data_IF_252681574393
#
_entry.id   IF_252681574393
#
_cell.length_a   1.000
_cell.length_b   1.000
_cell.length_c   1.000
_cell.angle_alpha   90.00
_cell.angle_beta   90.00
_cell.angle_gamma   90.00
#
_symmetry.space_group_name_H-M   'P 1'
#
loop_
_entity.id
_entity.type
_entity.pdbx_description
1 polymer ?
#
# COMPACT_ATOMS: atom_id res chain seq x y z
N UNK A 1 -15.82 8.84 20.91
CA UNK A 1 -15.34 9.92 21.58
C UNK A 1 -15.33 9.98 22.70
N UNK A 2 -14.75 10.09 23.58
CA UNK A 2 -15.30 10.55 25.30
C UNK A 2 -15.59 12.45 25.03
N UNK A 3 -16.17 12.82 26.62
CA UNK A 3 -16.56 13.43 27.10
C UNK A 3 -15.85 14.97 26.61
N UNK A 4 -14.48 14.71 26.11
CA UNK A 4 -13.22 15.61 26.53
C UNK A 4 -12.04 15.54 25.70
N UNK A 5 -13.14 15.24 24.20
CA UNK A 5 -12.23 15.38 23.08
C UNK A 5 -10.76 14.31 22.84
N UNK A 6 -10.76 13.34 23.48
CA UNK A 6 -9.55 12.42 23.07
C UNK A 6 -10.28 11.38 22.28
N UNK A 7 -9.93 11.45 21.14
CA UNK A 7 -9.78 10.28 20.31
C UNK A 7 -8.74 8.76 20.95
N UNK A 8 -10.48 8.39 21.69
CA UNK A 8 -10.27 7.28 22.52
C UNK A 8 -10.08 6.20 21.31
N UNK A 9 -9.24 5.12 21.06
CA UNK A 9 -9.27 4.31 20.56
C UNK A 9 -8.75 4.66 18.63
N UNK A 10 -7.71 4.27 18.69
CA UNK A 10 -7.60 4.42 17.17
C UNK A 10 -7.62 3.06 16.58
N UNK A 11 -8.74 3.00 15.53
CA UNK A 11 -9.39 1.46 15.21
C UNK A 11 -7.89 0.67 13.85
N UNK A 12 -7.16 -0.17 14.97
CA UNK A 12 -6.73 -0.78 14.10
C UNK A 12 -6.65 -2.02 14.21
N UNK A 13 -7.13 -2.69 12.69
CA UNK A 13 -7.20 -3.69 12.50
C UNK A 13 -6.17 -4.54 11.82
N UNK A 14 -5.60 -5.86 12.03
CA UNK A 14 -4.95 -6.34 11.11
C UNK A 14 -5.24 -6.92 10.12
N UNK A 15 -7.12 -6.91 9.78
CA UNK A 15 -7.66 -7.04 8.35
C UNK A 15 -7.11 -6.27 7.71
N UNK A 16 -6.62 -6.49 6.29
CA UNK A 16 -6.30 -6.11 5.12
C UNK A 16 -7.27 -5.57 4.09
N UNK A 17 -8.31 -5.05 3.82
CA UNK A 17 -9.11 -5.38 2.60
C UNK A 17 -8.71 -4.19 1.96
N UNK A 18 -8.36 -4.47 0.19
CA UNK A 18 -8.36 -3.58 -0.86
C UNK A 18 -9.88 -3.35 -1.14
N UNK A 19 -10.88 -2.42 -1.01
CA UNK A 19 -11.74 -2.52 -1.89
C UNK A 19 -11.81 -0.79 -3.37
N UNK A 20 -12.57 -1.56 -4.15
CA UNK A 20 -12.61 -0.51 -5.23
C UNK A 20 -13.93 -0.17 -4.96
N UNK A 21 -14.15 1.66 -5.52
CA UNK A 21 -15.19 2.05 -5.61
C UNK A 21 -15.66 3.03 -6.96
N UNK A 22 -16.23 2.76 -7.65
CA UNK A 22 -16.76 3.99 -8.75
C UNK A 22 -17.13 5.19 -8.07
N UNK A 23 -16.53 6.28 -8.51
CA UNK A 23 -16.66 7.67 -7.94
C UNK A 23 -16.86 8.40 -8.72
N UNK A 24 -17.21 8.06 -10.16
CA UNK A 24 -18.06 8.79 -11.40
C UNK A 24 -18.94 9.58 -10.98
N UNK A 25 -19.95 9.22 -9.70
CA UNK A 25 -21.11 10.28 -9.42
C UNK A 25 -19.86 10.76 -7.72
N UNK A 26 -19.30 11.12 -7.24
CA UNK A 26 -18.71 11.81 -5.87
C UNK A 26 -19.59 11.70 -5.15
N UNK A 27 -20.98 11.91 -5.24
CA UNK A 27 -22.09 12.00 -4.30
C UNK A 27 -23.10 10.57 -4.05
N UNK A 28 -22.56 9.43 -5.24
CA UNK A 28 -23.38 8.48 -5.17
C UNK A 28 -21.90 7.35 -5.54
N UNK A 29 -20.66 7.03 -4.71
CA UNK A 29 -20.02 6.30 -4.67
C UNK A 29 -20.41 4.70 -4.80
N UNK A 30 -20.08 3.46 -5.67
CA UNK A 30 -20.45 2.31 -5.79
C UNK A 30 -19.21 1.55 -5.51
N UNK A 31 -19.56 0.23 -4.73
CA UNK A 31 -18.38 -0.72 -4.31
C UNK A 31 -18.47 -1.68 -5.98
N UNK A 32 -17.40 -1.71 -6.33
CA UNK A 32 -17.11 -2.80 -7.42
C UNK A 32 -16.60 -3.75 -6.64
N UNK A 33 -17.75 -4.76 -6.97
CA UNK A 33 -17.55 -6.87 -6.23
C UNK A 33 -16.46 -7.25 -7.29
N UNK A 34 -15.83 -8.19 -6.65
CA UNK A 34 -14.81 -9.42 -7.36
C UNK A 34 -15.31 -10.55 -7.31
N UNK A 35 -15.40 -11.63 -8.15
CA UNK A 35 -15.98 -12.69 -7.84
C UNK A 35 -14.75 -13.64 -7.31
N UNK A 36 -14.40 -14.19 -6.60
CA UNK A 36 -13.28 -15.01 -5.82
C UNK A 36 -14.21 -16.44 -5.63
N UNK A 37 -13.43 -17.33 -6.67
CA UNK A 37 -14.57 -18.52 -6.77
C UNK A 37 -16.14 -18.58 -7.33
N UNK A 38 -17.11 -18.98 -6.60
CA UNK A 38 -18.26 -18.89 -6.53
C UNK A 38 -18.80 -18.00 -5.90
N UNK A 39 -17.87 -16.77 -5.12
CA UNK A 39 -18.62 -15.87 -4.50
C UNK A 39 -18.27 -14.44 -5.01
N UNK A 40 -19.20 -13.91 -4.73
CA UNK A 40 -19.33 -11.99 -5.05
C UNK A 40 -18.62 -11.34 -3.62
N UNK A 41 -17.47 -11.11 -3.79
CA UNK A 41 -16.81 -10.44 -2.99
C UNK A 41 -16.53 -8.42 -2.49
N UNK A 42 -17.23 -7.94 -1.56
CA UNK A 42 -16.89 -6.39 -2.04
C UNK A 42 -14.90 -5.64 -1.91
N UNK A 43 -14.22 -7.03 -2.12
CA UNK A 43 -13.02 -6.61 -1.73
C UNK A 43 -12.01 -7.40 -3.20
N UNK A 44 -11.22 -7.13 -3.51
CA UNK A 44 -9.93 -7.31 -3.98
C UNK A 44 -8.78 -8.32 -3.94
N UNK A 45 -8.41 -7.91 -2.67
CA UNK A 45 -7.50 -8.90 -2.11
C UNK A 45 -7.99 -8.35 -0.40
N UNK A 46 -8.18 -9.57 0.65
CA UNK A 46 -8.69 -9.76 1.66
C UNK A 46 -7.42 -10.51 2.53
N UNK A 47 -6.66 -10.05 3.50
CA UNK A 47 -6.03 -10.83 4.05
C UNK A 47 -5.87 -10.53 6.11
N UNK A 48 -5.17 -10.56 6.46
CA UNK A 48 -4.58 -10.29 7.60
C UNK A 48 -3.08 -9.72 7.61
N UNK A 49 -2.54 -8.77 7.89
CA UNK A 49 -1.41 -7.91 8.25
C UNK A 49 -1.01 -7.53 9.36
N UNK A 50 -0.49 -8.83 10.74
CA UNK A 50 -0.09 -8.26 11.56
C UNK A 50 0.83 -7.32 11.90
N UNK A 51 0.60 -5.97 12.93
CA UNK A 51 -0.12 -5.74 13.79
C UNK A 51 -0.97 -4.83 13.56
N UNK A 52 -0.77 -4.40 12.22
CA UNK A 52 -1.53 -3.40 11.42
C UNK A 52 -1.98 -3.90 9.89
N UNK A 53 -3.14 -3.67 9.27
CA UNK A 53 -3.53 -3.61 7.90
C UNK A 53 -3.05 -3.06 7.26
N UNK A 54 -3.50 -2.59 5.40
CA UNK A 54 -2.63 -1.34 5.35
C UNK A 54 -2.64 -0.31 5.80
N UNK A 55 -1.47 0.69 5.33
CA UNK A 55 -0.86 1.89 5.87
C UNK A 55 -0.89 2.58 4.79
N UNK A 56 -0.13 2.61 3.65
CA UNK A 56 -0.10 3.42 2.60
C UNK A 56 -0.66 2.94 0.93
N UNK A 57 -1.16 3.56 0.32
CA UNK A 57 -1.02 3.33 -0.96
C UNK A 57 -0.52 4.86 -1.49
N UNK A 58 -0.02 4.71 -2.73
CA UNK A 58 0.06 5.38 -3.98
C UNK A 58 0.61 4.88 -5.36
N UNK A 59 0.26 5.64 -5.84
CA UNK A 59 0.35 5.42 -7.71
C UNK A 59 0.95 6.08 -8.31
N UNK A 60 1.54 4.76 -9.62
CA UNK A 60 2.22 5.83 -10.86
C UNK A 60 1.45 5.12 -11.73
N UNK A 61 0.73 5.92 -12.83
CA UNK A 61 -0.02 5.22 -14.24
C UNK A 61 -0.83 3.85 -14.15
N UNK A 62 -0.21 3.07 -14.50
CA UNK A 62 -1.17 2.00 -14.02
C UNK A 62 -0.90 0.76 -12.85
N UNK A 63 -0.01 1.32 -12.08
CA UNK A 63 1.13 0.69 -11.16
C UNK A 63 -0.20 1.25 -9.96
N UNK A 64 -0.45 0.36 -8.87
CA UNK A 64 -0.73 0.86 -7.73
C UNK A 64 -0.08 0.03 -6.34
N UNK A 65 0.55 0.76 -5.51
CA UNK A 65 1.26 0.32 -4.38
C UNK A 65 0.55 0.08 -3.13
N UNK A 66 0.31 -0.73 -2.72
CA UNK A 66 -0.44 -0.77 -1.26
C UNK A 66 0.73 -1.47 -0.22
N UNK A 67 0.75 -1.01 0.70
CA UNK A 67 1.90 -1.90 1.86
C UNK A 67 1.16 -1.65 3.59
N UNK A 68 1.53 -2.45 3.88
CA UNK A 68 1.65 -2.49 5.54
C UNK A 68 2.40 -3.46 6.12
N UNK A 69 2.74 -2.65 7.31
CA UNK A 69 3.65 -3.80 8.26
C UNK A 69 5.53 -3.49 7.33
N UNK A 70 5.43 -4.87 6.97
CA UNK A 70 6.72 -5.12 6.00
C UNK A 70 6.30 -6.14 4.87
N UNK A 71 5.59 -5.49 4.35
CA UNK A 71 4.90 -5.92 2.89
C UNK A 71 4.17 -4.98 2.19
N UNK A 72 4.78 -4.98 0.75
CA UNK A 72 4.51 -4.16 -0.42
C UNK A 72 3.77 -5.08 -1.38
N UNK A 73 2.82 -4.38 -1.77
CA UNK A 73 1.96 -5.33 -2.72
C UNK A 73 1.69 -4.51 -4.10
N UNK A 74 1.73 -5.09 -4.93
CA UNK A 74 2.08 -3.96 -6.46
C UNK A 74 1.57 -4.79 -7.38
N UNK A 75 0.12 -3.93 -7.56
CA UNK A 75 -1.04 -4.08 -8.38
C UNK A 75 -0.84 -3.66 -10.06
N UNK A 76 -1.59 -4.29 -11.24
CA UNK A 76 -1.47 -3.91 -12.16
C UNK A 76 -3.09 -3.26 -12.04
N UNK A 77 -3.46 -1.70 -12.27
CA UNK A 77 -4.89 -1.13 -12.84
C UNK A 77 -5.35 -0.61 -13.92
N UNK A 78 -4.49 -1.04 -14.81
CA UNK A 78 -4.91 -0.87 -16.17
C UNK A 78 -5.92 -0.90 -16.63
N UNK A 79 -6.98 -2.08 -15.70
CA UNK A 79 -8.25 -2.10 -16.23
C UNK A 79 -8.45 -1.96 -14.49
N UNK A 80 -8.69 -0.33 -14.13
CA UNK A 80 -9.50 -0.11 -12.78
C UNK A 80 -10.08 -0.92 -11.83
N UNK A 81 -11.45 -1.54 -12.78
CA UNK A 81 -12.30 -2.16 -12.08
C UNK A 81 -12.00 -3.89 -11.79
N UNK A 82 -10.96 -4.23 -12.17
CA UNK A 82 -10.05 -5.45 -12.55
C UNK A 82 -8.86 -5.68 -11.36
N UNK A 83 -8.23 -5.08 -10.56
CA UNK A 83 -6.97 -4.18 -10.49
C UNK A 83 -6.29 -6.31 -10.01
N UNK A 84 -5.29 -6.59 -10.28
CA UNK A 84 -4.50 -7.53 -10.33
C UNK A 84 -3.41 -7.63 -9.57
N UNK A 85 -2.95 -8.36 -8.55
CA UNK A 85 -1.49 -8.58 -7.87
C UNK A 85 -0.42 -9.18 -9.15
N UNK A 86 0.34 -8.54 -9.07
CA UNK A 86 1.15 -8.54 -9.84
C UNK A 86 2.29 -9.00 -9.30
N UNK A 87 2.93 -8.55 -8.08
CA UNK A 87 3.89 -9.45 -6.92
C UNK A 87 3.44 -8.58 -4.97
N UNK A 88 4.11 -9.55 -4.73
CA UNK A 88 4.50 -9.04 -2.99
C UNK A 88 5.97 -9.29 -2.65
N UNK A 89 6.59 -7.91 -2.00
CA UNK A 89 7.45 -7.98 -1.66
C UNK A 89 7.65 -7.43 -0.41
N UNK A 90 8.87 -8.35 0.37
CA UNK A 90 8.94 -8.52 1.71
C UNK A 90 9.74 -7.31 1.57
N UNK A 91 9.56 -5.89 2.29
CA UNK A 91 10.43 -4.89 3.18
C UNK A 91 11.42 -5.09 3.97
N UNK A 92 12.41 -4.34 4.33
CA UNK A 92 13.30 -4.83 5.06
C UNK A 92 13.38 -4.28 6.54
N UNK A 93 12.11 -3.77 6.79
CA UNK A 93 11.92 -3.18 7.98
C UNK A 93 10.34 -2.15 7.82
N UNK A 94 9.70 -1.87 9.02
CA UNK A 94 8.54 -1.60 9.05
C UNK A 94 8.36 -0.20 8.41
N UNK A 95 6.94 -0.32 7.46
CA UNK A 95 7.09 0.61 6.32
C UNK A 95 6.53 2.03 7.42
N UNK A 96 7.36 3.35 6.91
CA UNK A 96 6.93 4.77 6.99
C UNK A 96 6.53 5.25 6.24
N UNK A 97 6.64 5.76 4.91
CA UNK A 97 6.02 6.23 4.06
C UNK A 97 6.49 5.78 2.35
N UNK A 98 5.36 6.15 1.61
CA UNK A 98 6.14 5.71 -0.33
C UNK A 98 5.57 6.40 -0.89
N UNK A 99 6.06 6.66 -1.69
CA UNK A 99 6.37 7.75 -2.99
C UNK A 99 6.53 7.31 -4.78
N UNK A 100 5.64 7.38 -5.45
CA UNK A 100 5.67 6.63 -6.62
C UNK A 100 5.49 7.88 -7.75
N UNK A 101 6.94 7.93 -8.82
CA UNK A 101 6.66 9.00 -9.67
C UNK A 101 8.01 8.70 -11.08
N UNK A 102 6.69 8.67 -12.30
CA UNK A 102 8.17 8.36 -13.25
C UNK A 102 8.89 6.82 -13.18
N UNK A 103 8.02 6.02 -13.12
CA UNK A 103 8.05 4.49 -12.70
C UNK A 103 9.37 4.42 -11.77
N UNK A 104 9.70 4.96 -10.87
CA UNK A 104 9.93 4.87 -9.60
C UNK A 104 9.26 4.95 -8.31
N UNK A 105 9.82 4.11 -7.51
CA UNK A 105 9.45 3.60 -6.18
C UNK A 105 10.01 3.98 -4.85
N UNK A 106 10.14 4.75 -4.33
CA UNK A 106 10.49 5.17 -2.88
C UNK A 106 9.56 4.77 -1.93
N UNK A 107 10.31 3.69 -1.15
CA UNK A 107 9.50 3.16 -0.11
C UNK A 107 10.62 3.43 1.24
N UNK A 108 10.26 4.45 2.15
CA UNK A 108 10.51 4.70 3.33
C UNK A 108 10.33 3.76 4.58
N UNK A 109 11.35 3.12 5.14
CA UNK A 109 10.99 2.02 6.26
C UNK A 109 11.93 3.04 7.69
N UNK A 110 11.54 2.32 8.82
CA UNK A 110 12.37 2.91 9.38
C UNK A 110 13.90 2.69 9.74
N UNK A 111 14.14 1.63 8.85
CA UNK A 111 16.09 1.56 8.66
C UNK A 111 16.48 2.36 7.47
N UNK A 112 15.56 3.06 6.08
CA UNK A 112 16.25 3.59 5.49
C UNK A 112 15.36 3.63 4.36
N UNK A 113 15.27 3.80 3.47
CA UNK A 113 14.80 4.03 2.25
C UNK A 113 15.21 3.28 1.04
N UNK A 114 14.50 2.30 0.37
CA UNK A 114 14.97 1.40 -0.48
C UNK A 114 13.89 2.02 -1.74
N UNK A 115 14.94 2.14 -3.41
CA UNK A 115 14.62 2.42 -4.43
C UNK A 115 14.08 1.63 -5.39
N UNK A 116 13.24 1.36 -5.97
CA UNK A 116 12.17 0.61 -6.79
C UNK A 116 12.47 1.35 -7.67
N UNK A 117 12.69 0.43 -9.20
CA UNK A 117 12.48 0.63 -10.69
C UNK A 117 11.99 0.29 -11.29
N UNK A 118 10.26 -0.23 -11.83
CA UNK A 118 9.43 -0.93 -13.07
C UNK A 118 10.40 -1.18 -14.18
N UNK A 119 10.66 -2.39 -13.93
CA UNK A 119 11.13 -3.14 -15.50
C UNK A 119 10.42 -3.07 -17.04
N UNK A 120 10.60 -3.00 -17.73
CA UNK A 120 10.22 -3.33 -18.70
C UNK A 120 8.80 -4.81 -19.32
N UNK A 121 9.32 -5.38 -17.85
CA UNK A 121 8.21 -6.04 -17.82
C UNK A 121 7.02 -6.04 -17.02
N UNK A 122 6.94 -4.77 -16.30
CA UNK A 122 6.05 -4.07 -14.78
C UNK A 122 6.37 -4.77 -13.62
N UNK A 123 7.41 -4.83 -13.10
CA UNK A 123 8.02 -5.41 -12.17
C UNK A 123 9.27 -4.65 -11.34
N UNK A 124 9.00 -4.56 -9.78
CA UNK A 124 10.15 -3.97 -9.05
C UNK A 124 11.38 -4.25 -9.52
N UNK A 125 12.26 -3.53 -9.44
CA UNK A 125 13.62 -4.20 -9.57
C UNK A 125 14.23 -3.09 -8.05
N UNK A 126 14.53 -4.09 -7.23
CA UNK A 126 15.21 -2.44 -6.24
C UNK A 126 16.75 -2.34 -7.11
N UNK A 127 16.89 -1.17 -7.16
CA UNK A 127 17.98 0.03 -7.75
C UNK A 127 19.19 0.33 -7.06
N UNK A 128 18.58 0.45 -5.42
CA UNK A 128 19.42 1.38 -4.35
C UNK A 128 18.52 1.24 -3.51
N UNK A 129 19.86 1.18 -2.01
CA UNK A 129 19.11 0.82 -0.30
C UNK A 129 19.52 2.54 0.23
N UNK A 130 19.00 3.26 0.86
CA UNK A 130 19.63 4.32 1.70
C UNK A 130 19.66 4.67 3.35
N UNK A 131 20.55 3.57 3.88
CA UNK A 131 20.34 3.25 5.07
C UNK A 131 20.35 4.85 6.09
N UNK A 132 19.80 4.40 7.71
CA UNK A 132 19.83 5.59 8.26
C UNK A 132 21.45 5.73 8.66
N UNK A 133 22.28 4.89 8.92
CA UNK A 133 23.36 5.64 8.63
C UNK A 133 24.24 6.20 7.82
N UNK A 134 23.78 5.83 6.99
CA UNK A 134 24.25 6.71 5.17
C UNK A 134 23.67 8.20 5.93
N UNK A 135 22.26 8.31 6.49
CA UNK A 135 21.60 9.61 6.24
C UNK A 135 22.02 10.43 7.32
N UNK A 136 22.95 9.47 8.42
CA UNK A 136 23.71 10.29 9.29
C UNK A 136 22.68 10.77 10.29
N UNK A 137 21.40 9.92 9.99
CA UNK A 137 19.99 10.52 10.66
C UNK A 137 20.17 10.42 12.42
N UNK A 138 20.28 11.76 13.01
CA UNK A 138 19.75 11.58 14.44
C UNK A 138 18.65 11.31 14.72
N UNK A 139 17.78 10.37 15.22
CA UNK A 139 16.25 10.06 15.88
C UNK A 139 15.94 11.94 16.38
N UNK A 140 14.83 12.55 16.20
CA UNK A 140 14.27 13.35 16.87
C UNK A 140 13.74 13.03 18.12
N UNK A 141 14.38 13.48 19.00
CA UNK A 141 14.18 13.15 20.37
C UNK A 141 12.44 14.01 20.71
#
# INVERSE_FOLDING_TARGET
MDRNGKASVSLSSASANFLVADISDPVHPQLISKQIAEQEEPYHLSLLLQPIGFQRICTDQDHLFIAGNDYLFHFNISLPAEPFLVEKINLRARLADMLAENGILFVSTINGISIFKLSDESRLNEIDYISVDYLKAVPGN
#
